data_IF_038837836636
#
_entry.id   IF_038837836636
#
_cell.length_a   1.000
_cell.length_b   1.000
_cell.length_c   1.000
_cell.angle_alpha   90.00
_cell.angle_beta   90.00
_cell.angle_gamma   90.00
#
_symmetry.space_group_name_H-M   'P 1'
#
loop_
_entity.id
_entity.type
_entity.pdbx_description
1 polymer ?
#
# COMPACT_ATOMS: atom_id res chain seq x y z
N UNK A 1 -2.05 30.10 -3.64
CA UNK A 1 -3.26 30.25 -3.11
C UNK A 1 -4.37 29.04 -3.66
N UNK A 2 -3.40 28.12 -2.72
CA UNK A 2 -4.40 27.47 -1.50
C UNK A 2 -3.35 27.48 -0.34
N UNK A 3 -3.59 27.81 0.58
CA UNK A 3 -3.23 27.38 2.39
C UNK A 3 -3.87 27.08 2.52
N UNK A 4 -3.96 25.29 3.53
CA UNK A 4 -4.75 25.05 4.17
C UNK A 4 -3.77 24.03 4.61
N UNK A 5 -3.76 23.77 5.84
CA UNK A 5 -3.13 22.98 7.08
C UNK A 5 -3.97 21.81 6.45
N UNK A 6 -2.59 20.55 5.85
CA UNK A 6 -2.87 18.83 5.43
C UNK A 6 -2.36 18.55 6.38
N UNK A 7 -3.63 18.42 7.62
CA UNK A 7 -3.09 17.60 8.98
C UNK A 7 -2.93 16.15 8.18
N UNK A 8 -1.84 15.63 7.60
CA UNK A 8 -1.38 14.75 6.76
C UNK A 8 -1.39 13.22 8.17
N UNK A 9 -2.62 12.73 7.60
CA UNK A 9 -2.77 11.38 8.45
C UNK A 9 -1.51 10.67 7.94
N UNK A 10 -0.43 10.11 8.76
CA UNK A 10 0.62 9.50 8.26
C UNK A 10 0.73 8.48 7.37
N UNK A 11 -0.70 7.62 6.57
CA UNK A 11 -0.86 6.69 5.87
C UNK A 11 -1.80 6.57 4.30
N UNK A 12 -2.54 7.42 4.16
CA UNK A 12 -3.48 7.79 3.16
C UNK A 12 -2.92 8.49 1.83
N UNK A 13 -3.03 7.66 0.20
CA UNK A 13 -2.27 8.50 -0.47
C UNK A 13 -3.80 9.05 -1.58
N UNK A 14 -2.74 10.58 -1.69
CA UNK A 14 -3.73 10.90 -2.81
C UNK A 14 -4.39 10.74 -3.63
N UNK A 15 -5.58 10.77 -4.22
CA UNK A 15 -6.06 10.41 -5.39
C UNK A 15 -4.82 10.57 -6.88
N UNK A 16 -4.35 11.62 -6.64
CA UNK A 16 -3.21 12.26 -7.83
C UNK A 16 -2.42 11.26 -7.74
N UNK A 17 -2.00 10.56 -6.07
CA UNK A 17 -0.48 9.43 -6.22
C UNK A 17 -1.26 8.11 -6.58
N UNK A 18 -2.18 7.92 -6.38
CA UNK A 18 -3.27 6.63 -7.08
C UNK A 18 -3.11 6.67 -8.17
N UNK A 19 -3.52 7.50 -9.03
CA UNK A 19 -3.38 7.52 -10.31
C UNK A 19 -1.75 7.71 -11.09
N UNK A 20 -1.32 7.91 -10.15
CA UNK A 20 0.42 8.03 -10.81
C UNK A 20 0.78 6.51 -10.67
N UNK A 21 0.22 5.57 -9.77
CA UNK A 21 0.96 4.62 -9.66
C UNK A 21 0.51 3.68 -10.94
N UNK A 22 -0.90 4.03 -10.98
CA UNK A 22 -1.68 3.10 -11.54
C UNK A 22 -1.04 3.32 -13.10
N UNK A 23 -0.73 4.44 -13.41
CA UNK A 23 -0.34 4.60 -14.49
C UNK A 23 1.10 4.55 -15.09
N UNK A 24 1.66 4.18 -14.05
CA UNK A 24 3.10 3.52 -13.96
C UNK A 24 3.31 1.87 -14.19
N UNK A 25 2.02 1.17 -13.73
CA UNK A 25 1.61 -0.32 -13.83
C UNK A 25 1.22 -0.66 -12.56
N UNK A 26 1.09 -0.05 -11.70
CA UNK A 26 1.35 -0.82 -9.71
C UNK A 26 -0.59 -1.00 -10.28
N UNK A 27 -0.65 -2.88 -9.43
CA UNK A 27 -1.83 -3.45 -9.27
C UNK A 27 -2.09 -3.39 -8.15
N UNK A 28 -3.57 -2.72 -7.41
CA UNK A 28 -3.48 -2.73 -6.26
C UNK A 28 -4.05 -4.40 -5.69
N UNK A 29 -4.10 -4.82 -4.49
CA UNK A 29 -3.68 -5.54 -4.00
C UNK A 29 -4.56 -6.23 -2.64
N UNK A 30 -5.46 -6.55 -1.79
CA UNK A 30 -5.84 -6.76 -1.20
C UNK A 30 -5.03 -7.63 -0.05
N UNK A 31 -4.99 -7.80 1.70
CA UNK A 31 -4.49 -8.69 2.08
C UNK A 31 -5.07 -9.21 2.58
N UNK A 32 -6.58 -9.71 2.10
CA UNK A 32 -7.68 -10.55 2.98
C UNK A 32 -8.42 -8.93 3.56
N UNK A 33 -9.56 -9.52 4.45
CA UNK A 33 -10.44 -8.13 4.78
C UNK A 33 -10.02 -7.29 6.19
N UNK A 34 -9.05 -7.53 6.76
CA UNK A 34 -8.46 -6.80 7.81
C UNK A 34 -7.56 -5.50 7.59
N UNK A 35 -8.35 -4.33 8.19
CA UNK A 35 -7.05 -3.06 7.80
C UNK A 35 -5.75 -3.56 8.47
N UNK A 36 -4.25 -3.11 7.48
CA UNK A 36 -2.95 -3.80 8.45
C UNK A 36 -2.69 -2.48 8.60
N UNK A 37 -1.73 -2.55 9.48
CA UNK A 37 -0.39 -1.08 10.14
C UNK A 37 0.02 -0.82 9.01
N UNK A 38 0.52 0.31 8.65
CA UNK A 38 1.51 0.56 7.32
C UNK A 38 2.27 0.19 7.75
N UNK A 39 3.25 -0.35 9.11
CA UNK A 39 4.26 -1.26 9.61
C UNK A 39 4.31 -2.96 9.10
N UNK A 40 2.72 -3.18 8.83
CA UNK A 40 2.67 -4.74 9.21
C UNK A 40 2.45 -5.20 7.79
N UNK A 41 1.60 -4.32 7.31
CA UNK A 41 1.14 -4.69 5.47
C UNK A 41 1.87 -4.71 4.81
N UNK A 42 3.50 -4.25 4.62
CA UNK A 42 5.08 -4.85 4.03
C UNK A 42 5.25 -6.26 4.73
N UNK A 43 5.44 -6.45 5.35
CA UNK A 43 5.90 -7.53 6.63
C UNK A 43 5.20 -9.04 6.11
N UNK A 44 3.19 -8.99 6.53
CA UNK A 44 2.93 -9.80 5.67
C UNK A 44 2.60 -9.72 4.17
N UNK A 45 2.75 -8.59 3.40
CA UNK A 45 3.00 -9.29 2.03
C UNK A 45 4.01 -9.54 1.51
N UNK A 46 5.25 -9.36 2.30
CA UNK A 46 6.81 -10.15 1.27
C UNK A 46 6.21 -11.29 1.73
N UNK A 47 6.17 -12.10 3.33
CA UNK A 47 5.90 -13.33 3.57
C UNK A 47 4.93 -14.21 2.50
N UNK A 48 3.91 -13.51 2.25
CA UNK A 48 2.80 -14.06 1.33
C UNK A 48 3.58 -14.59 -0.04
N UNK A 49 4.14 -13.18 -0.11
CA UNK A 49 5.07 -13.36 -1.61
C UNK A 49 5.90 -14.46 -1.56
N UNK A 50 6.82 -14.82 -0.43
CA UNK A 50 7.78 -15.64 -0.72
C UNK A 50 7.32 -17.24 -0.06
N UNK A 51 5.88 -17.41 0.32
CA UNK A 51 5.41 -18.33 0.09
C UNK A 51 4.45 -18.89 -0.96
N UNK A 52 3.74 -17.75 -1.86
CA UNK A 52 3.37 -18.07 -3.00
C UNK A 52 4.40 -18.32 -4.26
N UNK A 53 5.88 -17.51 -4.11
CA UNK A 53 6.81 -18.06 -4.98
C UNK A 53 7.72 -19.48 -4.59
N UNK A 54 7.47 -20.33 -3.47
CA UNK A 54 7.98 -21.57 -3.23
C UNK A 54 9.40 -21.19 -2.70
N UNK A 55 9.59 -19.84 -2.25
CA UNK A 55 11.00 -19.96 -1.20
C UNK A 55 10.55 -19.77 -0.08
N UNK A 56 9.82 -19.96 0.78
CA UNK A 56 9.73 -20.32 2.16
C UNK A 56 9.00 -21.99 1.49
N UNK A 57 10.34 -22.83 1.91
CA UNK A 57 9.98 -24.78 1.28
C UNK A 57 11.19 -25.41 2.73
#
# INVERSE_FOLDING_TARGET
>A
MDRGGHTRLEGDLTPEEVQAARAAGFVAVDLGPRVLRADTAPIALTAILQHALGEMG
#
